data_IF_568190287661
#
_entry.id   IF_568190287661
#
_cell.length_a   1.000
_cell.length_b   1.000
_cell.length_c   1.000
_cell.angle_alpha   90.00
_cell.angle_beta   90.00
_cell.angle_gamma   90.00
#
_symmetry.space_group_name_H-M   'P 1'
#
loop_
_entity.id
_entity.type
_entity.pdbx_description
1 polymer ?
#
# COMPACT_ATOMS: atom_id res chain seq x y z
N UNK A 1 64.95 16.77 4.89
CA UNK A 1 64.48 17.26 4.52
C UNK A 1 63.53 16.70 4.13
N UNK A 2 62.50 16.22 5.20
CA UNK A 2 61.29 14.77 5.53
C UNK A 2 59.79 16.01 4.53
N UNK A 3 59.39 15.94 3.59
CA UNK A 3 57.88 16.29 3.39
C UNK A 3 56.98 15.83 4.35
N UNK A 4 56.12 16.42 5.10
CA UNK A 4 55.32 16.00 5.44
C UNK A 4 54.07 16.25 4.58
N UNK A 5 53.92 14.65 3.90
CA UNK A 5 52.90 14.63 3.27
C UNK A 5 50.89 14.55 3.96
N UNK A 6 50.41 16.11 3.77
CA UNK A 6 49.26 16.36 4.68
C UNK A 6 47.97 15.65 4.02
N UNK A 7 48.14 14.21 4.64
CA UNK A 7 46.45 13.63 4.56
C UNK A 7 45.51 14.74 4.54
N UNK A 8 45.19 15.49 3.27
CA UNK A 8 43.70 16.15 3.48
C UNK A 8 42.79 14.59 4.11
N UNK A 9 42.48 14.95 5.19
CA UNK A 9 41.31 14.28 6.58
C UNK A 9 39.96 14.26 5.04
N UNK A 10 39.87 12.60 4.04
CA UNK A 10 38.64 12.63 3.55
C UNK A 10 37.64 12.85 4.41
N UNK A 11 36.65 13.84 5.05
CA UNK A 11 35.65 13.65 5.48
C UNK A 11 34.58 12.68 5.41
N UNK A 12 34.44 11.74 6.13
CA UNK A 12 33.44 10.79 5.92
C UNK A 12 32.20 11.39 6.28
N UNK A 13 31.61 11.04 5.34
CA UNK A 13 30.03 10.83 4.70
C UNK A 13 29.26 9.80 6.08
N UNK A 14 28.46 10.92 6.76
CA UNK A 14 27.68 10.91 7.81
C UNK A 14 26.23 10.10 7.63
N UNK A 15 25.60 11.07 6.71
CA UNK A 15 24.35 10.92 6.16
C UNK A 15 24.11 11.35 4.66
N UNK A 16 23.24 11.23 4.33
CA UNK A 16 22.61 11.45 2.91
C UNK A 16 21.19 11.54 3.24
N UNK A 17 20.80 12.86 2.80
CA UNK A 17 19.26 12.88 2.51
C UNK A 17 18.61 12.91 0.79
N UNK A 18 17.57 11.86 0.46
CA UNK A 18 17.38 11.82 -0.86
C UNK A 18 15.75 11.61 -1.01
N UNK A 19 15.52 11.71 -1.98
CA UNK A 19 13.97 11.57 -2.47
C UNK A 19 14.40 10.83 -3.70
N UNK A 20 13.08 10.14 -4.75
CA UNK A 20 13.31 9.78 -5.85
C UNK A 20 11.61 9.38 -6.49
N UNK A 21 11.90 9.92 -7.79
CA UNK A 21 10.55 9.58 -8.45
C UNK A 21 9.94 8.63 -9.55
N UNK A 22 9.55 7.87 -9.23
CA UNK A 22 8.85 6.25 -9.76
C UNK A 22 8.00 6.19 -10.64
N UNK A 23 7.96 5.08 -12.05
CA UNK A 23 6.97 4.96 -12.58
C UNK A 23 6.82 3.50 -12.31
N UNK A 24 5.28 3.16 -12.46
CA UNK A 24 4.76 1.60 -12.09
C UNK A 24 2.94 1.78 -12.90
N UNK A 25 3.03 0.34 -13.74
CA UNK A 25 1.68 0.06 -14.27
C UNK A 25 0.91 -0.11 -13.02
N UNK A 26 1.36 -0.70 -11.79
CA UNK A 26 0.57 -1.41 -10.66
C UNK A 26 0.21 -0.01 -9.60
N UNK A 27 -1.17 0.17 -9.46
CA UNK A 27 -1.82 1.18 -8.65
C UNK A 27 -1.11 1.44 -7.27
N UNK A 28 -0.41 2.07 -7.02
CA UNK A 28 0.10 2.50 -5.84
C UNK A 28 -0.88 2.10 -4.16
N UNK A 29 -2.19 2.90 -4.56
CA UNK A 29 -2.81 2.81 -3.91
C UNK A 29 -3.50 1.82 -3.18
N UNK A 30 -4.19 1.03 -4.21
CA UNK A 30 -4.92 -0.40 -4.56
C UNK A 30 -4.02 -1.39 -4.42
N UNK A 31 -2.47 -1.68 -4.62
CA UNK A 31 -1.55 -2.50 -4.63
C UNK A 31 -0.62 -2.94 -3.26
N UNK A 32 -0.20 -1.90 -3.25
CA UNK A 32 1.20 -1.14 -1.93
C UNK A 32 2.06 -1.06 -2.37
N UNK A 33 2.92 -0.72 -2.11
CA UNK A 33 4.33 0.02 -2.22
C UNK A 33 4.98 -1.33 -3.00
N UNK A 34 5.19 -2.34 -2.31
CA UNK A 34 5.86 -4.21 -2.76
C UNK A 34 5.52 -4.43 -4.52
N UNK A 35 3.85 -4.56 -3.98
CA UNK A 35 3.58 -5.26 -5.49
C UNK A 35 3.75 -3.78 -6.86
N UNK A 36 3.67 -2.75 -6.67
CA UNK A 36 3.99 -1.39 -7.36
C UNK A 36 5.58 -1.28 -7.66
N UNK A 37 6.59 -1.86 -6.37
CA UNK A 37 8.39 -2.22 -6.95
C UNK A 37 8.48 -2.91 -7.82
N UNK A 38 7.62 -4.12 -7.48
CA UNK A 38 7.95 -5.54 -8.41
C UNK A 38 7.00 -5.69 -9.66
N UNK A 39 6.58 -5.09 -9.84
CA UNK A 39 6.36 -4.36 -11.21
C UNK A 39 6.78 -4.79 -12.58
N UNK A 40 6.42 -5.44 -13.56
CA UNK A 40 7.75 -5.49 -14.59
C UNK A 40 8.00 -3.84 -15.21
N UNK A 41 7.43 -3.27 -15.11
CA UNK A 41 7.23 -2.01 -15.84
C UNK A 41 8.26 -0.75 -14.71
N UNK A 42 7.87 -1.10 -13.54
CA UNK A 42 8.74 -0.44 -12.37
C UNK A 42 10.13 -0.14 -12.61
N UNK A 43 10.00 1.47 -12.64
CA UNK A 43 11.57 1.88 -12.92
C UNK A 43 12.03 3.22 -11.93
N UNK A 44 12.86 3.53 -11.49
CA UNK A 44 13.35 4.89 -10.89
C UNK A 44 13.37 6.07 -11.57
N UNK A 45 13.02 7.28 -12.51
CA UNK A 45 13.09 8.16 -13.27
C UNK A 45 14.45 8.95 -12.59
N UNK A 46 13.78 9.49 -11.61
CA UNK A 46 15.20 10.72 -10.69
C UNK A 46 15.32 9.81 -9.84
N UNK A 47 16.55 10.33 -9.11
CA UNK A 47 17.17 10.54 -7.73
C UNK A 47 17.78 11.97 -7.76
N UNK A 48 17.36 12.48 -6.82
CA UNK A 48 17.67 13.74 -6.04
C UNK A 48 18.39 13.81 -4.38
N UNK A 49 19.24 13.72 -4.34
CA UNK A 49 20.22 13.59 -2.99
C UNK A 49 21.32 14.82 -2.60
N UNK A 50 21.07 14.76 -1.16
CA UNK A 50 22.43 15.70 -0.71
C UNK A 50 23.17 15.17 0.51
N UNK A 51 24.33 15.06 0.12
CA UNK A 51 25.62 14.53 1.08
C UNK A 51 25.69 15.36 2.43
N UNK A 52 25.66 15.16 3.49
CA UNK A 52 25.35 15.96 4.89
C UNK A 52 24.29 16.89 4.46
N UNK A 53 25.20 18.41 5.04
CA UNK A 53 24.62 19.84 4.63
C UNK A 53 24.78 20.40 3.47
N UNK A 54 25.06 19.28 2.37
CA UNK A 54 25.39 20.01 1.34
C UNK A 54 24.42 20.42 0.29
N UNK A 55 24.81 20.68 -1.10
CA UNK A 55 23.88 21.44 -2.14
C UNK A 55 22.96 19.79 -2.91
N UNK A 56 21.91 20.08 -2.59
CA UNK A 56 20.97 19.25 -3.82
C UNK A 56 21.66 18.82 -4.71
N UNK A 57 21.62 17.95 -5.38
CA UNK A 57 21.80 17.09 -7.12
C UNK A 57 20.97 15.97 -7.04
N UNK A 58 20.68 15.89 -8.52
CA UNK A 58 19.52 15.36 -9.08
C UNK A 58 20.48 14.39 -10.44
N UNK A 59 20.30 13.08 -10.70
CA UNK A 59 20.51 12.21 -11.26
C UNK A 59 19.45 11.77 -12.06
N UNK A 60 19.33 12.51 -13.27
CA UNK A 60 18.52 11.98 -14.82
C UNK A 60 18.22 10.17 -14.79
N UNK A 61 18.07 9.12 -14.31
CA UNK A 61 18.38 7.92 -14.78
C UNK A 61 17.37 7.43 -15.78
N UNK A 62 16.17 8.37 -15.99
CA UNK A 62 15.64 8.34 -17.39
C UNK A 62 15.74 8.84 -18.60
N UNK A 63 16.45 9.36 -18.47
CA UNK A 63 18.01 10.01 -19.62
C UNK A 63 19.10 9.28 -19.83
N UNK A 64 19.53 8.16 -18.86
CA UNK A 64 20.68 7.43 -18.73
C UNK A 64 21.96 7.84 -18.24
N UNK A 65 21.71 8.78 -17.11
CA UNK A 65 22.55 9.05 -16.35
C UNK A 65 22.55 7.89 -14.99
N UNK A 66 23.78 7.88 -14.83
CA UNK A 66 24.11 6.77 -13.53
C UNK A 66 24.51 7.10 -12.07
N UNK A 67 23.74 5.99 -11.04
CA UNK A 67 23.93 6.13 -9.76
C UNK A 67 25.43 6.49 -9.41
N UNK A 68 26.52 7.14 -8.88
CA UNK A 68 27.62 7.09 -8.51
C UNK A 68 27.70 6.01 -7.41
N UNK A 69 28.98 5.52 -7.83
CA UNK A 69 29.19 4.12 -6.72
C UNK A 69 29.20 4.51 -5.31
N UNK A 70 29.90 5.50 -4.81
CA UNK A 70 29.88 6.02 -3.65
C UNK A 70 28.14 6.47 -2.83
N UNK A 71 27.32 6.54 -3.98
CA UNK A 71 26.09 6.89 -3.35
C UNK A 71 25.11 4.99 -3.59
N UNK A 72 26.12 4.13 -4.20
CA UNK A 72 25.22 2.77 -3.85
C UNK A 72 26.29 1.95 -2.48
N UNK A 73 27.22 2.72 -2.00
CA UNK A 73 27.90 1.94 -0.62
C UNK A 73 27.25 3.04 0.34
N UNK A 74 26.86 4.05 0.37
CA UNK A 74 25.91 4.95 1.17
C UNK A 74 24.79 4.06 1.50
N UNK A 75 23.55 3.70 0.33
CA UNK A 75 22.67 2.69 0.15
C UNK A 75 22.57 1.32 1.28
N UNK A 76 23.82 1.14 1.07
CA UNK A 76 23.92 -0.50 1.96
C UNK A 76 24.68 -0.52 3.19
N UNK A 77 25.78 0.35 3.25
CA UNK A 77 26.17 0.58 4.50
C UNK A 77 25.25 1.68 5.79
N UNK A 78 24.83 0.66 6.89
CA UNK A 78 24.54 0.77 8.06
C UNK A 78 24.38 1.60 8.78
N UNK A 79 25.84 2.27 8.90
CA UNK A 79 26.46 3.32 9.34
C UNK A 79 26.49 4.70 8.56
N UNK A 80 25.75 4.69 7.47
CA UNK A 80 25.72 5.83 6.82
C UNK A 80 23.94 6.19 7.07
N UNK A 81 23.62 7.22 7.62
CA UNK A 81 22.09 7.30 7.91
C UNK A 81 21.98 7.74 6.25
N UNK A 82 20.76 7.09 6.19
CA UNK A 82 19.74 7.50 4.47
C UNK A 82 18.37 8.47 5.28
N UNK A 83 18.50 9.45 4.62
CA UNK A 83 16.95 10.11 5.63
C UNK A 83 16.50 10.58 4.50
N UNK A 84 15.20 10.22 4.07
CA UNK A 84 14.10 10.43 3.15
C UNK A 84 12.55 10.74 4.13
N UNK A 85 11.57 11.09 3.52
CA UNK A 85 10.50 11.33 4.31
C UNK A 85 9.39 10.90 3.45
N UNK A 86 9.25 10.02 4.42
CA UNK A 86 8.35 8.35 4.40
C UNK A 86 9.34 7.34 3.58
N UNK A 87 10.43 7.23 4.51
CA UNK A 87 11.68 6.47 3.58
C UNK A 87 11.83 5.00 3.73
N UNK A 88 10.41 4.51 3.76
CA UNK A 88 9.85 2.93 3.19
C UNK A 88 9.99 3.08 1.93
N UNK A 89 9.18 4.29 1.19
CA UNK A 89 9.17 4.23 -0.26
C UNK A 89 10.45 4.02 -0.74
N UNK A 90 11.35 5.04 -0.66
CA UNK A 90 12.66 4.72 -1.26
C UNK A 90 13.38 3.73 -1.09
N UNK A 91 13.61 2.96 0.54
CA UNK A 91 14.21 1.35 0.80
C UNK A 91 13.69 0.49 -0.21
N UNK A 92 12.37 0.12 0.08
CA UNK A 92 11.81 -0.58 -0.67
C UNK A 92 11.88 0.02 -2.66
N UNK A 93 11.44 0.78 -2.99
CA UNK A 93 11.93 1.40 -4.21
C UNK A 93 13.54 0.80 -4.84
N UNK A 94 13.93 1.50 -4.42
CA UNK A 94 15.46 1.11 -4.46
C UNK A 94 16.13 0.05 -4.31
N UNK A 95 16.37 -0.68 -3.27
CA UNK A 95 15.94 -2.51 -3.28
C UNK A 95 15.68 -3.01 -4.45
N UNK A 96 14.76 -3.20 -4.94
CA UNK A 96 14.03 -3.38 -6.05
C UNK A 96 14.82 -3.29 -7.28
N UNK A 97 15.15 -1.66 -7.90
CA UNK A 97 15.97 -0.95 -8.83
C UNK A 97 17.05 -1.72 -8.37
N UNK A 98 17.97 -1.25 -7.59
CA UNK A 98 19.61 -1.99 -7.44
C UNK A 98 19.48 -2.92 -7.84
N UNK A 99 18.98 -4.38 -7.90
CA UNK A 99 18.65 -5.72 -7.79
C UNK A 99 18.05 -5.43 -9.63
N UNK A 100 17.73 -5.38 -9.94
CA UNK A 100 16.96 -5.36 -11.06
C UNK A 100 18.00 -4.83 -12.76
N UNK A 101 18.26 -3.65 -12.13
CA UNK A 101 20.03 -3.42 -12.96
C UNK A 101 21.52 -4.05 -12.38
N UNK A 102 21.45 -4.99 -11.32
CA UNK A 102 22.49 -5.32 -10.97
C UNK A 102 23.19 -4.75 -10.07
N UNK A 103 23.31 -3.68 -10.09
CA UNK A 103 23.97 -2.86 -9.53
C UNK A 103 24.60 -3.11 -7.99
N UNK A 104 24.35 -4.29 -7.45
CA UNK A 104 24.73 -4.80 -5.99
C UNK A 104 24.97 -5.90 -6.29
N UNK A 105 26.08 -6.50 -6.61
CA UNK A 105 27.03 -8.12 -5.91
C UNK A 105 26.17 -8.73 -5.31
N UNK A 106 26.30 -9.88 -4.07
CA UNK A 106 26.32 -10.31 -3.14
C UNK A 106 26.65 -9.78 -1.72
N UNK A 107 26.08 -8.43 -1.48
CA UNK A 107 26.74 -7.26 -0.46
C UNK A 107 25.97 -7.30 0.89
N UNK A 108 26.82 -6.99 1.63
CA UNK A 108 26.56 -7.36 2.87
C UNK A 108 25.68 -6.51 3.90
N UNK A 109 25.35 -5.32 2.97
CA UNK A 109 23.82 -4.74 2.76
C UNK A 109 22.46 -4.89 2.96
N UNK A 110 22.41 -5.87 2.49
CA UNK A 110 21.01 -6.74 2.25
C UNK A 110 20.26 -7.91 3.44
N UNK A 111 19.16 -7.68 3.69
CA UNK A 111 18.44 -8.29 5.05
C UNK A 111 17.22 -9.47 4.15
N UNK A 112 16.76 -10.38 4.87
CA UNK A 112 15.28 -11.17 4.66
C UNK A 112 15.91 -11.65 3.22
N UNK A 113 16.54 -12.74 2.84
CA UNK A 113 16.83 -13.34 1.85
C UNK A 113 17.71 -12.64 0.78
N UNK A 114 18.11 -11.29 0.95
CA UNK A 114 18.68 -10.54 -0.20
C UNK A 114 17.89 -9.59 -1.13
N UNK A 115 16.48 -9.57 -0.80
CA UNK A 115 15.32 -8.83 -1.15
C UNK A 115 15.42 -7.59 -1.17
N UNK A 116 15.92 -6.98 0.21
CA UNK A 116 15.51 -6.04 0.54
C UNK A 116 16.73 -5.15 0.97
N UNK A 117 16.83 -3.57 1.59
CA UNK A 117 18.24 -3.29 1.80
C UNK A 117 17.58 -3.23 3.23
N UNK A 118 18.78 -3.46 4.24
CA UNK A 118 18.86 -3.37 5.87
C UNK A 118 17.84 -2.18 5.96
N UNK A 119 16.33 -1.99 7.02
CA UNK A 119 16.15 -1.26 7.68
C UNK A 119 16.97 -0.35 8.50
N UNK A 120 17.91 -1.15 9.24
CA UNK A 120 19.20 -0.21 9.89
C UNK A 120 20.04 0.56 9.16
N UNK A 121 19.99 2.41 9.94
CA UNK A 121 20.44 3.32 9.21
C UNK A 121 19.41 4.19 8.57
N UNK A 122 18.19 3.76 7.95
CA UNK A 122 17.41 4.14 7.74
C UNK A 122 16.04 5.46 8.77
N UNK A 123 16.56 7.13 8.44
CA UNK A 123 15.61 7.82 9.16
C UNK A 123 14.14 8.17 8.71
N UNK A 124 13.40 8.13 8.82
CA UNK A 124 12.15 8.76 8.28
C UNK A 124 11.57 10.14 8.51
N UNK A 125 12.01 11.40 8.21
CA UNK A 125 11.43 12.84 8.66
C UNK A 125 9.72 12.81 8.65
N UNK A 126 9.23 11.97 8.46
CA UNK A 126 7.52 11.89 8.02
C UNK A 126 6.99 11.26 9.57
N UNK A 127 7.76 10.04 10.42
CA UNK A 127 7.98 9.54 11.50
C UNK A 127 8.29 10.34 12.59
N UNK A 128 9.17 11.10 12.13
CA UNK A 128 9.83 12.52 13.15
C UNK A 128 8.75 13.02 13.68
N UNK A 129 8.21 13.65 12.33
CA UNK A 129 6.82 15.26 12.33
C UNK A 129 5.82 14.47 13.04
N UNK A 130 5.95 12.93 12.41
CA UNK A 130 4.36 12.22 13.40
C UNK A 130 4.33 12.13 14.98
N UNK A 131 5.61 11.59 15.42
CA UNK A 131 5.91 11.95 16.50
C UNK A 131 5.90 13.11 17.47
N UNK A 132 6.39 13.88 16.55
CA UNK A 132 6.07 15.56 17.19
C UNK A 132 4.85 15.79 17.51
N UNK A 133 3.57 15.27 16.92
CA UNK A 133 2.28 15.74 16.49
C UNK A 133 2.27 16.66 15.32
N UNK A 134 3.07 16.30 14.06
CA UNK A 134 2.75 17.43 13.06
C UNK A 134 2.08 16.13 12.23
N UNK A 135 1.44 17.14 11.06
CA UNK A 135 1.17 16.40 9.69
C UNK A 135 1.83 15.29 9.36
N UNK A 136 1.43 14.36 8.33
CA UNK A 136 2.73 13.36 7.83
C UNK A 136 2.89 13.92 6.64
N UNK A 137 2.29 14.33 5.64
CA UNK A 137 2.49 14.55 4.75
C UNK A 137 3.57 15.79 4.55
N UNK A 138 4.78 15.87 3.30
CA UNK A 138 5.48 16.65 3.14
C UNK A 138 5.36 18.15 3.08
N UNK A 139 3.57 18.61 2.54
CA UNK A 139 3.65 19.86 2.28
C UNK A 139 2.91 19.65 3.47
N UNK A 140 1.90 19.50 4.12
CA UNK A 140 1.70 19.77 5.50
C UNK A 140 2.59 20.04 6.94
N UNK A 141 3.57 19.24 6.68
CA UNK A 141 4.57 19.56 7.57
C UNK A 141 5.51 20.87 7.40
N UNK A 142 5.87 20.85 5.86
CA UNK A 142 6.02 22.52 5.64
C UNK A 142 5.53 23.54 6.18
N UNK A 143 4.20 23.72 5.69
CA UNK A 143 3.02 24.62 5.51
C UNK A 143 3.02 24.66 7.54
N UNK A 144 3.08 23.40 8.38
CA UNK A 144 2.74 23.60 9.99
C UNK A 144 3.95 24.00 10.31
N UNK A 145 5.48 23.80 10.00
CA UNK A 145 6.64 24.56 10.34
C UNK A 145 7.26 26.18 10.08
N UNK A 146 6.23 26.17 8.89
CA UNK A 146 6.55 27.92 8.35
C UNK A 146 7.93 27.69 7.83
N UNK A 147 7.67 27.15 6.86
CA UNK A 147 9.01 27.01 5.70
C UNK A 147 9.34 28.20 5.02
N UNK A 148 10.69 28.51 4.53
CA UNK A 148 10.76 29.52 3.28
C UNK A 148 10.51 28.67 1.49
N UNK A 149 11.19 27.34 1.83
CA UNK A 149 10.99 26.70 0.58
C UNK A 149 9.53 25.53 0.88
N UNK A 150 8.67 25.67 0.32
CA UNK A 150 7.75 25.02 0.20
C UNK A 150 7.51 23.92 -0.70
N UNK A 151 6.35 22.60 -0.64
CA UNK A 151 6.66 21.91 -2.21
C UNK A 151 5.79 22.38 -3.07
N UNK A 152 6.55 22.06 -4.19
CA UNK A 152 5.82 22.85 -5.66
C UNK A 152 4.54 22.17 -5.54
N UNK A 153 3.15 22.90 -6.38
CA UNK A 153 2.11 22.75 -6.60
C UNK A 153 1.74 21.92 -7.70
N UNK A 154 2.61 21.70 -8.74
CA UNK A 154 2.80 21.15 -9.98
C UNK A 154 3.20 19.79 -9.60
N UNK A 155 3.79 19.15 -8.69
CA UNK A 155 3.91 17.59 -8.25
C UNK A 155 3.16 17.06 -8.71
N UNK A 156 1.97 16.67 -8.38
CA UNK A 156 1.09 16.18 -8.53
C UNK A 156 0.70 15.65 -9.79
N UNK A 157 0.33 16.97 -10.77
CA UNK A 157 0.67 16.65 -11.94
C UNK A 157 1.39 15.86 -12.91
N UNK A 158 2.77 16.16 -12.49
CA UNK A 158 3.99 15.97 -13.16
C UNK A 158 4.12 14.12 -12.90
N UNK A 159 3.54 13.62 -11.77
CA UNK A 159 3.66 12.48 -11.01
C UNK A 159 2.69 12.19 -12.18
N UNK A 160 1.36 12.43 -12.19
CA UNK A 160 0.29 11.65 -12.83
C UNK A 160 0.78 11.61 -14.01
N UNK A 161 1.74 12.64 -15.09
CA UNK A 161 2.01 12.81 -16.29
C UNK A 161 2.73 12.02 -16.73
N UNK A 162 4.45 11.67 -15.22
CA UNK A 162 5.46 10.51 -16.03
C UNK A 162 5.13 9.61 -15.81
N UNK A 163 4.47 9.23 -14.33
CA UNK A 163 4.81 8.53 -13.37
C UNK A 163 3.82 7.12 -13.58
N UNK A 164 2.56 7.66 -13.93
CA UNK A 164 1.14 6.93 -14.25
C UNK A 164 0.99 6.35 -15.59
N UNK A 165 0.90 5.50 -16.09
CA UNK A 165 0.36 4.62 -17.44
C UNK A 165 -0.94 5.46 -18.52
N UNK A 166 -1.05 5.91 -19.30
CA UNK A 166 -1.74 5.78 -19.90
C UNK A 166 -2.83 5.08 -20.09
N UNK A 167 -3.78 5.16 -21.02
CA UNK A 167 -5.11 4.03 -21.50
C UNK A 167 -4.50 3.21 -22.11
N UNK A 168 -3.45 3.40 -23.41
CA UNK A 168 -2.93 2.45 -23.85
C UNK A 168 -1.35 1.98 -23.05
N UNK A 169 -1.22 1.94 -21.81
CA UNK A 169 -0.44 1.10 -21.12
C UNK A 169 0.84 2.00 -21.32
N UNK A 170 1.07 3.05 -22.20
CA UNK A 170 2.48 3.24 -21.99
C UNK A 170 2.47 4.50 -21.25
N UNK A 171 3.92 4.96 -21.02
CA UNK A 171 4.46 5.96 -20.22
C UNK A 171 4.82 7.30 -21.81
N UNK A 172 4.75 8.88 -20.76
CA UNK A 172 5.33 9.68 -21.09
C UNK A 172 6.60 9.66 -21.11
N UNK A 173 7.53 10.21 -22.66
CA UNK A 173 9.18 9.86 -22.42
C UNK A 173 9.43 11.12 -21.84
N UNK A 174 10.94 11.11 -21.33
CA UNK A 174 11.22 12.66 -20.89
C UNK A 174 11.91 13.74 -22.13
N UNK A 175 11.95 12.62 -22.72
CA UNK A 175 12.58 13.56 -24.41
C UNK A 175 11.61 13.99 -25.25
N UNK A 176 10.30 13.69 -25.49
CA UNK A 176 9.08 14.15 -26.03
C UNK A 176 8.34 15.51 -25.01
N UNK A 177 8.81 15.88 -23.92
CA UNK A 177 8.25 16.87 -23.18
C UNK A 177 9.53 17.54 -22.15
N UNK A 178 10.51 18.18 -23.03
CA UNK A 178 11.74 18.27 -22.27
C UNK A 178 11.67 19.87 -21.14
N UNK A 179 10.88 20.34 -21.68
CA UNK A 179 10.41 21.53 -20.51
C UNK A 179 9.68 20.98 -19.20
N UNK A 180 8.75 20.33 -19.23
CA UNK A 180 8.08 19.45 -18.30
C UNK A 180 8.85 18.33 -17.42
N UNK A 181 9.83 18.09 -18.38
CA UNK A 181 10.69 17.27 -17.23
C UNK A 181 11.32 18.01 -16.62
N UNK A 182 12.04 19.71 -17.35
CA UNK A 182 13.07 20.39 -16.33
C UNK A 182 12.35 20.48 -15.03
N UNK A 183 11.29 20.99 -15.06
CA UNK A 183 9.83 20.93 -14.30
C UNK A 183 10.22 19.72 -13.11
N UNK A 184 9.94 18.77 -13.61
CA UNK A 184 9.66 17.70 -12.50
C UNK A 184 10.67 17.10 -12.08
N UNK A 185 12.43 17.72 -12.74
CA UNK A 185 13.80 17.58 -11.74
C UNK A 185 13.47 18.45 -10.59
N UNK A 186 13.31 19.84 -11.20
CA UNK A 186 13.30 21.05 -10.27
C UNK A 186 12.26 20.30 -8.81
N UNK A 187 11.44 20.05 -9.19
CA UNK A 187 10.07 19.40 -8.02
C UNK A 187 10.96 18.31 -7.00
N UNK A 188 11.58 17.61 -7.49
CA UNK A 188 12.38 16.57 -7.34
C UNK A 188 13.41 16.97 -6.28
N UNK A 189 14.50 17.80 -6.90
CA UNK A 189 15.00 18.15 -5.89
C UNK A 189 14.59 19.35 -4.46
N UNK A 190 13.37 20.31 -4.92
CA UNK A 190 12.73 20.71 -4.08
C UNK A 190 11.90 20.02 -2.87
N UNK A 191 11.62 18.87 -3.12
CA UNK A 191 11.15 17.88 -2.28
C UNK A 191 12.36 17.25 -1.18
N UNK A 192 13.82 16.94 -2.11
CA UNK A 192 14.46 16.82 -0.84
C UNK A 192 15.17 18.23 0.04
N UNK A 193 14.89 19.58 -0.41
CA UNK A 193 15.38 20.78 -0.03
C UNK A 193 14.53 20.69 1.13
N UNK A 194 13.15 20.17 0.94
CA UNK A 194 11.99 21.08 1.91
C UNK A 194 12.34 19.35 3.23
N UNK A 195 12.67 18.33 2.75
CA UNK A 195 12.85 17.25 3.34
C UNK A 195 13.99 17.48 4.60
N UNK A 196 14.83 18.18 4.14
CA UNK A 196 16.51 19.15 4.96
C UNK A 196 15.93 19.50 5.98
N UNK A 197 14.97 20.58 5.70
CA UNK A 197 14.52 22.00 6.44
C UNK A 197 14.07 21.42 7.20
N UNK A 198 12.68 20.30 7.13
CA UNK A 198 12.13 19.89 8.58
C UNK A 198 13.28 19.22 9.15
N UNK A 199 13.72 18.11 8.63
CA UNK A 199 14.85 16.92 9.55
C UNK A 199 15.86 18.56 10.36
N UNK A 200 16.06 19.50 10.22
CA UNK A 200 16.87 20.76 10.89
C UNK A 200 16.09 21.02 11.64
N UNK A 201 14.93 21.64 11.19
CA UNK A 201 14.14 22.06 12.40
C UNK A 201 13.31 21.05 13.35
N UNK A 202 13.59 20.31 12.84
CA UNK A 202 13.29 18.78 14.42
C UNK A 202 14.09 18.37 15.03
N UNK A 203 15.35 18.99 14.66
CA UNK A 203 16.93 18.37 15.27
C UNK A 203 17.05 18.20 17.07
N UNK A 204 16.09 19.10 17.11
CA UNK A 204 15.44 18.95 19.12
C UNK A 204 14.59 18.09 19.30
N UNK A 205 13.78 17.80 18.41
CA UNK A 205 13.06 16.48 18.39
C UNK A 205 13.29 15.35 17.93
N UNK A 206 14.65 14.42 18.02
CA UNK A 206 14.82 13.25 17.09
C UNK A 206 14.42 12.51 17.45
N UNK A 207 13.77 11.35 16.59
CA UNK A 207 13.13 9.64 16.84
C UNK A 207 14.28 9.42 17.97
N UNK A 208 13.52 8.72 19.08
CA UNK A 208 13.92 8.41 20.33
C UNK A 208 14.96 6.91 19.61
N UNK A 209 15.70 6.39 20.80
CA UNK A 209 16.27 4.89 20.22
C UNK A 209 15.35 3.69 20.46
N UNK A 210 14.19 4.22 21.19
CA UNK A 210 13.25 2.92 21.33
C UNK A 210 12.10 3.16 20.27
N UNK A 211 11.94 4.18 19.63
CA UNK A 211 10.59 4.23 18.75
C UNK A 211 11.45 4.31 17.50
N UNK A 212 12.94 4.30 17.18
CA UNK A 212 13.35 3.86 16.08
C UNK A 212 13.98 2.27 16.27
N UNK A 213 13.72 1.59 16.87
CA UNK A 213 13.83 0.12 17.29
C UNK A 213 12.84 -0.40 16.34
N UNK A 214 10.94 0.11 17.08
CA UNK A 214 10.22 -0.17 16.62
C UNK A 214 9.83 -0.20 15.11
N UNK A 215 10.39 1.02 14.50
CA UNK A 215 10.15 1.50 13.06
C UNK A 215 11.32 0.52 12.45
N UNK A 216 12.32 0.40 12.88
CA UNK A 216 13.21 -0.95 12.35
C UNK A 216 12.06 -2.33 12.19
N UNK A 217 11.60 -2.85 13.35
CA UNK A 217 10.97 -3.34 13.59
C UNK A 217 9.80 -3.40 13.06
N UNK A 218 8.92 -2.21 12.50
CA UNK A 218 7.63 -2.75 10.96
C UNK A 218 8.39 -2.57 10.63
N UNK A 219 9.24 -2.47 9.68
CA UNK A 219 10.17 -2.23 8.36
C UNK A 219 10.15 -3.90 7.75
N UNK A 220 10.75 -4.58 8.70
CA UNK A 220 11.26 -5.86 9.22
C UNK A 220 10.15 -6.74 8.55
N UNK A 221 9.14 -6.82 9.47
CA UNK A 221 7.19 -7.21 9.52
C UNK A 221 6.73 -7.25 8.26
N UNK A 222 6.90 -5.86 7.62
CA UNK A 222 6.26 -5.91 6.54
C UNK A 222 7.16 -6.06 5.25
N UNK A 223 8.31 -6.38 5.49
CA UNK A 223 9.47 -6.79 4.39
C UNK A 223 9.47 -8.23 4.31
N UNK A 224 9.14 -8.87 5.78
CA UNK A 224 8.86 -10.27 5.68
C UNK A 224 7.01 -10.56 4.95
N UNK A 225 6.38 -9.70 5.37
CA UNK A 225 4.73 -9.87 5.36
C UNK A 225 4.31 -11.39 5.63
N UNK A 226 2.98 -11.36 5.16
CA UNK A 226 1.88 -12.39 5.48
C UNK A 226 2.02 -13.31 4.52
N UNK A 227 2.48 -14.80 4.77
CA UNK A 227 1.37 -16.05 3.56
C UNK A 227 0.57 -16.06 3.27
N UNK A 228 -0.10 -16.24 1.97
CA UNK A 228 -1.14 -15.85 1.54
C UNK A 228 -1.89 -17.79 1.20
N UNK A 229 -2.48 -17.86 1.54
CA UNK A 229 -3.39 -19.45 0.91
C UNK A 229 -3.99 -18.95 -0.37
N UNK A 230 -3.54 -18.79 -1.85
CA UNK A 230 -3.77 -18.24 -2.98
C UNK A 230 -4.57 -19.19 -3.64
N UNK A 231 -4.54 -20.57 -3.28
CA UNK A 231 -5.44 -21.72 -3.69
C UNK A 231 -6.69 -21.47 -2.88
N UNK A 232 -6.93 -21.17 -2.23
CA UNK A 232 -8.46 -20.64 -0.96
C UNK A 232 -8.60 -19.79 -1.33
N UNK A 233 -7.71 -18.46 -1.15
CA UNK A 233 -8.37 -17.17 -1.87
C UNK A 233 -9.23 -16.78 -2.98
N UNK A 234 -8.39 -17.86 -4.25
CA UNK A 234 -9.11 -17.97 -5.60
C UNK A 234 -10.47 -18.81 -5.19
N UNK A 235 -10.22 -19.59 -4.71
CA UNK A 235 -11.79 -20.71 -4.50
C UNK A 235 -13.08 -19.88 -4.08
N UNK A 236 -12.33 -19.59 -2.53
CA UNK A 236 -13.06 -18.42 -2.59
C UNK A 236 -14.10 -17.46 -3.02
N UNK A 237 -13.15 -17.10 -4.42
CA UNK A 237 -13.30 -16.20 -4.74
C UNK A 237 -14.64 -16.56 -6.04
N UNK A 238 -14.10 -17.48 -6.68
CA UNK A 238 -15.16 -18.21 -7.45
C UNK A 238 -16.21 -18.93 -7.01
N UNK A 239 -16.26 -19.71 -5.41
CA UNK A 239 -17.16 -19.42 -4.79
C UNK A 239 -18.77 -18.99 -4.54
N UNK A 240 -17.94 -17.88 -4.11
CA UNK A 240 -18.68 -16.52 -4.05
C UNK A 240 -19.59 -15.98 -5.31
N UNK A 241 -18.74 -16.11 -6.36
CA UNK A 241 -19.08 -15.86 -7.77
C UNK A 241 -20.04 -16.80 -8.15
N UNK A 242 -20.31 -17.89 -7.63
CA UNK A 242 -21.20 -19.03 -8.20
C UNK A 242 -22.78 -18.49 -7.20
N UNK A 243 -22.46 -18.92 -5.95
CA UNK A 243 -23.34 -18.11 -5.30
C UNK A 243 -23.89 -16.94 -5.25
N UNK A 244 -23.39 -15.82 -5.93
CA UNK A 244 -23.74 -14.65 -6.19
C UNK A 244 -24.91 -14.56 -7.39
N UNK A 245 -24.26 -15.33 -8.17
CA UNK A 245 -25.16 -15.81 -9.84
C UNK A 245 -25.84 -16.69 -9.22
N UNK A 246 -26.48 -17.16 -8.34
CA UNK A 246 -27.64 -18.57 -8.23
C UNK A 246 -28.54 -17.51 -7.38
N UNK A 247 -27.92 -16.60 -6.73
CA UNK A 247 -28.96 -16.26 -6.06
C UNK A 247 -29.81 -15.04 -6.60
N UNK A 248 -28.96 -14.00 -7.18
CA UNK A 248 -29.21 -13.53 -8.21
C UNK A 248 -30.31 -13.87 -9.40
N UNK A 249 -30.30 -14.96 -9.80
CA UNK A 249 -31.38 -15.69 -10.53
C UNK A 249 -32.61 -16.06 -9.31
N UNK A 250 -32.14 -16.70 -8.52
CA UNK A 250 -33.32 -16.67 -7.49
C UNK A 250 -34.61 -15.76 -7.16
N UNK A 251 -33.73 -14.43 -6.87
CA UNK A 251 -33.89 -13.67 -6.44
C UNK A 251 -35.23 -12.42 -7.76
N UNK A 252 -34.64 -12.72 -9.23
CA UNK A 252 -35.19 -12.89 -10.57
C UNK A 252 -36.87 -13.51 -10.22
N UNK A 253 -36.51 -14.87 -10.02
CA UNK A 253 -37.62 -15.89 -10.25
C UNK A 253 -38.77 -15.14 -9.23
N UNK A 254 -38.42 -15.18 -7.99
CA UNK A 254 -39.24 -14.57 -6.78
C UNK A 254 -39.94 -13.26 -7.27
N UNK A 255 -39.18 -12.41 -7.79
CA UNK A 255 -40.00 -10.73 -7.71
C UNK A 255 -40.31 -10.62 -8.85
N UNK A 256 -39.60 -11.15 -9.99
CA UNK A 256 -39.71 -10.89 -11.64
C UNK A 256 -38.80 -9.49 -11.73
N UNK A 257 -38.59 -8.88 -11.34
CA UNK A 257 -37.15 -7.52 -11.05
C UNK A 257 -36.15 -7.75 -11.69
N UNK A 258 -36.24 -6.87 -12.93
CA UNK A 258 -34.85 -6.66 -13.62
C UNK A 258 -33.63 -6.50 -12.90
N UNK A 259 -33.51 -6.01 -12.05
CA UNK A 259 -32.52 -5.39 -11.04
C UNK A 259 -32.44 -6.08 -9.19
N UNK A 260 -32.87 -7.42 -8.90
CA UNK A 260 -32.75 -7.09 -7.70
C UNK A 260 -31.88 -7.00 -6.49
N UNK A 261 -30.45 -6.63 -7.11
CA UNK A 261 -29.87 -5.88 -6.57
C UNK A 261 -30.33 -4.37 -6.13
N UNK A 262 -31.62 -3.68 -7.35
CA UNK A 262 -31.61 -2.03 -7.09
C UNK A 262 -32.37 -2.14 -5.48
N UNK A 263 -31.92 -0.85 -5.03
CA UNK A 263 -33.03 -0.79 -3.66
C UNK A 263 -34.31 -0.51 -3.75
N UNK A 264 -33.92 0.83 -4.90
CA UNK A 264 -35.91 1.50 -5.29
C UNK A 264 -36.66 0.37 -5.71
N UNK A 265 -36.21 -1.01 -6.95
CA UNK A 265 -36.72 -1.57 -7.46
C UNK A 265 -37.71 -2.82 -5.91
N UNK A 266 -36.47 -3.16 -5.46
CA UNK A 266 -36.83 -3.88 -4.51
C UNK A 266 -37.91 -3.37 -3.42
N UNK A 267 -37.85 -2.09 -2.66
CA UNK A 267 -38.96 -1.41 -1.98
C UNK A 267 -40.00 -1.46 -3.33
N UNK A 268 -40.24 -0.89 -4.11
CA UNK A 268 -41.55 -1.24 -4.88
C UNK A 268 -42.34 -2.61 -4.54
N UNK A 269 -41.41 -3.61 -5.07
CA UNK A 269 -42.04 -4.92 -4.94
C UNK A 269 -42.35 -5.34 -3.76
N UNK A 270 -41.79 -4.91 -2.74
CA UNK A 270 -42.25 -5.10 -1.08
C UNK A 270 -43.39 -4.37 -0.98
N UNK A 271 -43.53 -3.09 -1.16
CA UNK A 271 -44.84 -2.31 -1.03
C UNK A 271 -46.00 -3.20 -1.87
N UNK A 272 -45.33 -3.78 -2.97
CA UNK A 272 -46.60 -4.25 -3.77
C UNK A 272 -47.19 -6.06 -3.42
N UNK A 273 -46.16 -6.35 -2.68
CA UNK A 273 -46.59 -7.30 -1.82
C UNK A 273 -47.25 -7.33 -0.17
N UNK A 274 -47.89 -5.86 0.09
CA UNK A 274 -47.91 -5.66 1.20
C UNK A 274 -47.29 -4.91 2.51
N UNK A 275 -45.86 -4.80 2.23
CA UNK A 275 -45.05 -4.69 3.54
C UNK A 275 -43.93 -3.42 2.81
N UNK A 276 -44.49 -2.48 3.93
CA UNK A 276 -43.79 -0.62 3.82
C UNK A 276 -42.58 -0.88 4.58
N UNK A 277 -41.51 -0.46 3.79
CA UNK A 277 -40.37 -0.16 4.59
C UNK A 277 -39.62 0.92 3.88
N UNK A 278 -38.94 1.99 4.78
CA UNK A 278 -38.57 3.01 4.01
C UNK A 278 -36.92 2.94 3.38
N UNK A 279 -36.56 1.85 3.88
CA UNK A 279 -34.97 1.57 3.78
C UNK A 279 -34.95 -0.35 3.82
N UNK A 280 -33.67 -0.23 3.28
CA UNK A 280 -32.87 -1.71 3.54
C UNK A 280 -31.78 -2.26 3.68
N UNK A 281 -31.52 -1.27 4.72
CA UNK A 281 -30.45 -1.15 5.77
C UNK A 281 -30.15 -2.52 6.68
N UNK A 282 -29.08 -2.48 6.94
CA UNK A 282 -29.40 -3.78 8.29
C UNK A 282 -30.27 -4.05 9.12
N UNK A 283 -30.68 -3.26 9.81
CA UNK A 283 -31.85 -3.13 10.87
C UNK A 283 -32.84 -2.98 10.14
N UNK A 284 -33.17 -2.43 9.28
CA UNK A 284 -34.70 -2.52 8.45
C UNK A 284 -34.82 -4.22 8.22
N UNK A 285 -34.34 -4.54 7.36
CA UNK A 285 -33.69 -6.27 6.81
C UNK A 285 -34.09 -7.29 8.00
N UNK A 286 -33.18 -7.00 9.09
CA UNK A 286 -33.18 -7.72 10.22
C UNK A 286 -34.59 -7.35 11.03
N UNK A 287 -35.27 -6.59 10.75
CA UNK A 287 -36.97 -6.51 11.61
C UNK A 287 -37.79 -6.93 10.73
N UNK A 288 -37.92 -7.19 9.39
CA UNK A 288 -38.81 -7.33 8.49
C UNK A 288 -39.15 -9.00 8.05
N UNK A 289 -37.54 -9.78 8.42
CA UNK A 289 -37.34 -10.91 8.56
C UNK A 289 -37.75 -11.42 9.40
N UNK A 290 -38.24 -10.71 10.72
CA UNK A 290 -39.23 -11.24 12.06
C UNK A 290 -40.41 -11.13 11.69
N UNK A 291 -40.81 -10.57 10.91
CA UNK A 291 -42.38 -10.15 10.35
C UNK A 291 -43.00 -10.64 9.07
N UNK A 292 -41.82 -11.05 8.81
CA UNK A 292 -42.13 -11.97 6.93
C UNK A 292 -41.69 -13.35 6.61
N UNK A 293 -42.65 -14.03 5.56
CA UNK A 293 -42.87 -15.08 5.63
C UNK A 293 -42.90 -15.44 3.93
N UNK A 294 -42.78 -16.53 3.52
CA UNK A 294 -43.10 -16.95 2.38
C UNK A 294 -41.61 -16.24 1.31
N UNK A 295 -42.39 -15.81 0.22
CA UNK A 295 -41.34 -15.15 -1.50
C UNK A 295 -40.74 -14.07 -0.89
N UNK A 296 -41.34 -12.99 0.41
CA UNK A 296 -40.72 -12.10 1.14
C UNK A 296 -39.77 -12.37 1.63
N UNK A 297 -39.84 -12.84 2.84
CA UNK A 297 -38.54 -13.33 3.58
C UNK A 297 -37.60 -14.35 2.93
N UNK A 298 -37.75 -15.12 1.78
CA UNK A 298 -36.80 -15.62 0.87
C UNK A 298 -36.40 -14.34 0.35
N UNK A 299 -36.72 -13.54 0.14
CA UNK A 299 -36.11 -12.39 -1.27
C UNK A 299 -35.43 -11.67 -0.07
N UNK A 300 -35.72 -11.50 1.18
CA UNK A 300 -34.91 -10.67 1.84
C UNK A 300 -33.70 -11.35 2.96
N UNK A 301 -33.80 -12.35 2.74
CA UNK A 301 -32.51 -13.70 3.52
C UNK A 301 -31.34 -13.45 1.90
N UNK A 302 -31.81 -13.52 0.96
CA UNK A 302 -30.97 -13.80 -0.38
C UNK A 302 -30.76 -12.24 -0.47
N UNK A 303 -31.23 -11.16 -0.42
CA UNK A 303 -30.28 -9.70 -0.25
C UNK A 303 -29.46 -9.62 0.92
N UNK A 304 -29.69 -10.22 2.15
CA UNK A 304 -28.98 -9.98 3.50
C UNK A 304 -27.38 -10.54 2.94
N UNK A 305 -27.51 -11.66 2.32
CA UNK A 305 -26.38 -12.67 1.65
C UNK A 305 -25.71 -11.86 0.58
N UNK A 306 -26.33 -11.46 -0.41
CA UNK A 306 -25.71 -10.54 -1.47
C UNK A 306 -25.13 -9.13 -0.99
N UNK A 307 -25.56 -8.67 0.35
CA UNK A 307 -25.18 -7.52 0.75
C UNK A 307 -23.28 -7.61 1.29
N UNK A 308 -23.19 -8.76 1.94
CA UNK A 308 -21.78 -9.38 2.33
C UNK A 308 -21.04 -8.88 1.82
N UNK A 309 -20.20 -7.88 2.64
CA UNK A 309 -18.94 -7.14 1.88
C UNK A 309 -17.61 -8.09 2.44
N UNK A 310 -17.59 -8.89 3.71
CA UNK A 310 -16.38 -9.95 3.73
C UNK A 310 -15.22 -10.63 2.22
N UNK A 311 -16.28 -11.05 2.07
CA UNK A 311 -15.49 -11.58 0.46
C UNK A 311 -14.67 -10.74 -0.10
N UNK A 312 -15.09 -9.17 -0.45
CA UNK A 312 -13.71 -8.51 -0.68
C UNK A 312 -12.64 -8.74 -0.05
N UNK A 313 -12.11 -9.23 1.01
CA UNK A 313 -11.11 -9.34 1.33
C UNK A 313 -10.17 -10.44 0.87
N UNK A 314 -11.20 -11.47 0.27
CA UNK A 314 -10.04 -12.60 -0.51
C UNK A 314 -9.71 -11.02 -2.19
N UNK A 315 -10.35 -10.81 -2.57
CA UNK A 315 -10.10 -10.18 -3.60
C UNK A 315 -8.80 -9.38 -3.80
N UNK A 316 -9.13 -8.09 -1.91
CA UNK A 316 -7.83 -7.74 -1.89
C UNK A 316 -6.91 -8.59 -1.42
N UNK A 317 -6.50 -9.68 -0.78
CA UNK A 317 -5.49 -10.59 -0.73
C UNK A 317 -4.96 -10.63 -2.29
N UNK A 318 -5.67 -11.09 -3.25
CA UNK A 318 -5.61 -11.75 -4.60
C UNK A 318 -4.60 -10.40 -5.18
N UNK A 319 -5.27 -9.61 -5.04
CA UNK A 319 -4.37 -7.88 -5.58
C UNK A 319 -2.99 -7.73 -4.82
N UNK A 320 -2.54 -7.78 -3.58
CA UNK A 320 -1.90 -7.61 -2.93
C UNK A 320 -0.70 -8.85 -2.68
N UNK A 321 -1.15 -9.94 -3.01
CA UNK A 321 0.46 -10.81 -3.18
C UNK A 321 1.12 -11.12 -4.20
N UNK A 322 2.17 -11.45 -3.48
CA UNK A 322 3.53 -11.41 -4.48
C UNK A 322 3.64 -12.43 -5.24
N UNK A 323 4.59 -12.45 -6.17
CA UNK A 323 5.05 -14.24 -6.78
C UNK A 323 5.48 -15.22 -5.90
N UNK A 324 5.64 -14.64 -4.69
CA UNK A 324 6.00 -15.66 -3.24
C UNK A 324 5.13 -16.15 -2.49
N UNK A 325 3.75 -15.79 -3.16
CA UNK A 325 2.40 -15.90 -2.12
C UNK A 325 2.49 -15.28 -1.19
N UNK A 326 3.32 -13.44 -0.86
CA UNK A 326 3.38 -13.10 0.59
C UNK A 326 2.62 -11.63 0.18
N UNK A 327 2.26 -11.04 0.79
CA UNK A 327 1.27 -9.85 1.20
C UNK A 327 1.89 -9.31 2.05
N UNK A 328 3.26 -7.92 1.15
CA UNK A 328 3.66 -7.12 2.38
C UNK A 328 3.63 -5.87 2.51
N UNK A 329 3.35 -5.10 3.19
CA UNK A 329 3.57 -3.46 3.49
C UNK A 329 2.00 -3.37 4.20
N UNK A 330 1.68 -4.74 4.87
CA UNK A 330 0.23 -4.45 5.81
C UNK A 330 0.23 -3.68 7.13
N UNK A 331 1.07 -2.80 7.62
CA UNK A 331 1.05 -1.94 8.47
C UNK A 331 1.76 -0.83 8.27
N UNK A 332 1.17 -0.01 8.94
CA UNK A 332 1.96 1.17 8.97
C UNK A 332 2.12 1.76 10.41
N UNK A 333 3.37 2.20 10.44
CA UNK A 333 4.12 2.96 11.93
C UNK A 333 3.39 4.53 12.09
N UNK A 334 2.49 4.48 13.25
CA UNK A 334 2.18 5.94 13.41
C UNK A 334 1.36 6.26 12.86
N UNK A 335 0.38 5.36 12.11
CA UNK A 335 -1.04 5.02 10.79
C UNK A 335 -1.97 5.99 11.55
N UNK A 336 -1.86 5.75 13.01
CA UNK A 336 -3.16 6.31 13.60
C UNK A 336 -2.70 7.47 14.07
N UNK A 337 -2.48 8.96 13.58
CA UNK A 337 -1.55 9.68 14.18
C UNK A 337 -1.70 10.79 15.12
N UNK A 338 -3.79 10.49 15.75
CA UNK A 338 -3.59 10.94 17.05
C UNK A 338 -2.95 10.25 17.94
N UNK A 339 -2.92 8.92 17.97
CA UNK A 339 -2.63 8.38 18.80
C UNK A 339 -1.24 7.36 18.48
N UNK A 340 -0.34 8.09 17.98
CA UNK A 340 1.03 7.20 17.41
C UNK A 340 0.84 5.31 17.75
N UNK A 341 -0.66 4.89 16.78
CA UNK A 341 -0.66 3.50 16.95
C UNK A 341 -0.55 3.06 15.14
N UNK A 342 0.01 1.78 15.77
CA UNK A 342 -0.30 0.99 14.13
C UNK A 342 -1.46 1.04 13.30
N UNK A 343 -1.53 1.65 12.19
CA UNK A 343 -2.70 0.79 11.20
C UNK A 343 -2.53 0.00 10.83
N UNK A 344 -3.58 -0.38 9.72
CA UNK A 344 -3.85 -1.72 8.85
C UNK A 344 -3.81 -0.74 7.70
N UNK A 345 -3.10 -1.78 6.47
CA UNK A 345 -3.34 -1.13 4.87
C UNK A 345 -3.71 -2.16 4.52
N UNK A 346 -4.06 -1.97 3.30
CA UNK A 346 -4.65 -3.02 2.10
C UNK A 346 -5.49 -3.82 2.58
N UNK A 347 -4.89 -5.00 3.23
CA UNK A 347 -5.97 -6.55 3.51
C UNK A 347 -6.75 -5.70 4.67
N UNK A 348 -6.06 -4.92 5.48
CA UNK A 348 -6.68 -4.62 6.84
C UNK A 348 -6.87 -5.71 8.13
N UNK A 349 -5.65 -6.73 8.12
CA UNK A 349 -6.00 -8.01 8.88
C UNK A 349 -6.37 -7.78 10.19
N UNK A 350 -5.90 -6.57 10.72
CA UNK A 350 -6.53 -6.31 12.29
C UNK A 350 -8.30 -6.18 12.36
N UNK A 351 -8.78 -6.04 11.12
CA UNK A 351 -10.41 -6.02 11.36
C UNK A 351 -11.05 -7.16 10.13
N UNK A 352 -10.21 -8.33 10.55
CA UNK A 352 -10.62 -9.40 9.84
C UNK A 352 -11.50 -10.24 10.96
N UNK A 353 -13.21 -10.60 10.55
CA UNK A 353 -14.07 -11.08 11.61
C UNK A 353 -13.36 -12.27 12.28
N UNK A 354 -14.21 -12.28 13.48
CA UNK A 354 -13.77 -13.23 14.56
C UNK A 354 -14.68 -14.31 13.91
N UNK A 355 -14.07 -15.85 14.19
CA UNK A 355 -14.53 -17.20 13.91
C UNK A 355 -15.96 -17.07 14.83
N UNK A 356 -16.96 -17.88 13.97
CA UNK A 356 -18.20 -18.18 14.44
C UNK A 356 -18.50 -19.45 14.32
N UNK A 357 -17.42 -20.24 13.26
CA UNK A 357 -17.68 -21.72 13.02
C UNK A 357 -17.23 -22.26 13.99
N UNK A 358 -17.44 -23.56 14.20
CA UNK A 358 -17.16 -24.45 15.80
C UNK A 358 -15.49 -25.28 14.98
N UNK A 359 -16.00 -25.94 13.48
CA UNK A 359 -15.20 -26.89 12.79
C UNK A 359 -14.50 -25.97 11.62
N UNK A 360 -13.81 -24.68 12.03
CA UNK A 360 -13.54 -23.71 10.60
C UNK A 360 -12.07 -24.58 9.96
N UNK A 361 -11.40 -25.49 10.63
CA UNK A 361 -10.40 -26.08 10.04
C UNK A 361 -11.05 -26.63 8.74
N UNK A 362 -12.31 -27.67 8.82
CA UNK A 362 -12.71 -28.42 7.96
C UNK A 362 -13.78 -27.49 6.84
N UNK A 363 -14.17 -26.10 7.04
CA UNK A 363 -14.81 -25.37 6.23
C UNK A 363 -13.70 -24.42 5.32
N UNK A 364 -12.66 -24.43 6.10
CA UNK A 364 -11.40 -24.14 5.20
C UNK A 364 -10.94 -24.98 3.94
N UNK A 365 -10.54 -26.26 4.59
CA UNK A 365 -10.43 -27.47 3.24
C UNK A 365 -11.48 -27.44 2.12
N UNK A 366 -12.46 -27.12 2.38
CA UNK A 366 -13.80 -27.49 1.86
C UNK A 366 -13.70 -25.87 0.67
N UNK A 367 -13.35 -24.73 1.21
CA UNK A 367 -13.31 -24.10 0.28
C UNK A 367 -11.77 -24.44 -0.45
N UNK A 368 -10.88 -24.63 0.36
CA UNK A 368 -9.55 -24.86 -0.35
C UNK A 368 -9.38 -25.80 -1.72
N UNK A 369 -10.14 -26.86 -1.32
CA UNK A 369 -10.63 -27.87 -2.47
C UNK A 369 -11.78 -27.41 -3.34
N UNK A 370 -12.13 -26.22 -3.19
CA UNK A 370 -13.43 -25.67 -4.54
C UNK A 370 -14.82 -26.24 -4.11
N UNK A 371 -14.77 -27.05 -2.61
CA UNK A 371 -16.18 -28.20 -3.08
C UNK A 371 -17.37 -27.29 -2.69
N UNK A 372 -17.66 -25.98 -3.33
CA UNK A 372 -18.93 -25.74 -3.35
C UNK A 372 -20.15 -26.73 -2.56
N UNK A 373 -20.42 -27.78 -3.72
CA UNK A 373 -21.50 -28.26 -3.15
C UNK A 373 -21.42 -29.04 -1.58
N UNK A 374 -20.05 -29.51 -0.85
CA UNK A 374 -19.91 -29.67 0.52
C UNK A 374 -20.31 -29.09 1.53
N UNK A 375 -19.54 -27.55 1.00
CA UNK A 375 -19.90 -26.43 1.73
C UNK A 375 -21.58 -25.88 1.55
N UNK A 376 -22.21 -25.78 0.96
CA UNK A 376 -23.73 -25.45 0.82
C UNK A 376 -24.42 -26.73 1.50
N UNK A 377 -23.91 -27.66 1.46
CA UNK A 377 -24.51 -29.26 1.95
C UNK A 377 -24.73 -29.00 3.68
N UNK A 378 -22.95 -28.65 4.04
CA UNK A 378 -22.88 -28.66 5.30
C UNK A 378 -23.04 -27.56 6.48
N UNK A 379 -23.24 -26.42 5.43
CA UNK A 379 -22.91 -25.17 6.16
C UNK A 379 -24.40 -24.18 5.65
N UNK A 380 -25.00 -23.58 6.84
CA UNK A 380 -26.32 -22.81 6.26
C UNK A 380 -26.32 -22.14 5.14
N UNK A 381 -25.13 -21.22 4.80
CA UNK A 381 -24.80 -20.51 4.32
C UNK A 381 -22.98 -20.22 3.69
N UNK A 382 -23.12 -20.42 2.20
CA UNK A 382 -21.34 -20.24 1.69
C UNK A 382 -20.82 -18.72 1.81
N UNK A 383 -22.00 -18.02 2.04
CA UNK A 383 -21.10 -16.34 2.36
C UNK A 383 -20.91 -16.41 3.75
N UNK A 384 -21.49 -17.11 4.82
CA UNK A 384 -21.36 -16.69 6.32
C UNK A 384 -20.02 -17.86 6.58
N UNK A 385 -20.07 -19.28 5.34
CA UNK A 385 -18.14 -19.36 5.75
C UNK A 385 -17.21 -18.77 5.21
N UNK A 386 -17.69 -18.00 3.61
CA UNK A 386 -16.61 -16.97 3.53
C UNK A 386 -16.03 -16.01 4.20
N UNK A 387 -16.99 -16.00 5.18
CA UNK A 387 -16.68 -14.23 6.12
C UNK A 387 -16.34 -14.60 7.35
N UNK A 388 -15.43 -16.36 7.49
CA UNK A 388 -14.94 -16.14 8.84
C UNK A 388 -13.28 -16.23 8.68
#
# INVERSE_FOLDING_TARGET
VGRVIHRTEVKQMTEIHFDIETKSSVDLAKQGLYKYAESPDFDVLLLSYAVDNGKVQAIDLANGEVIPAFLIDALTNPNVRKIAHNASFERVCMSVYLRKKRLLGNADGWYSDGKFLTPVGWYCTMIQAAEAGLPMSLKAVGEALHLKEQKLSEGKELIQFFCVPKKDGTFNKPSDFPERWETFKNYNIRDVQVEMQIYQQLAKLPLSQYEMGHYITDQMINDYGICIDTQLVQNAIAMNAKFREQALQRAKEITGLDNPNSPLQVLGWLEEQGVKSASLDKEAVAELLRTTDGSVKEMLLLRQQLSKSSVKKYEAMQKVAASDDRARGLIQFYGATKTGRFSSKLIQVQNLPRNAISDLPIARELVKEGNYEAVELLYDSVPDVLSQ
#
